data_IF_773786242205
#
_entry.id   IF_773786242205
#
_cell.length_a   1.000
_cell.length_b   1.000
_cell.length_c   1.000
_cell.angle_alpha   90.00
_cell.angle_beta   90.00
_cell.angle_gamma   90.00
#
_symmetry.space_group_name_H-M   'P 1'
#
loop_
_entity.id
_entity.type
_entity.pdbx_description
1 polymer ?
#
# COMPACT_ATOMS: atom_id res chain seq x y z
N UNK A 1 -20.83 6.44 -30.59
CA UNK A 1 -20.77 6.16 -28.65
C UNK A 1 -20.38 7.12 -28.09
N UNK A 2 -20.79 7.67 -26.83
CA UNK A 2 -20.56 8.54 -25.96
C UNK A 2 -18.96 8.61 -25.40
N UNK A 3 -18.56 7.91 -25.53
CA UNK A 3 -16.69 8.05 -24.79
C UNK A 3 -16.01 8.81 -25.60
N UNK A 4 -16.39 9.50 -26.77
CA UNK A 4 -15.32 9.59 -27.18
C UNK A 4 -15.66 11.30 -28.26
N UNK A 5 -16.40 11.83 -27.52
CA UNK A 5 -16.74 13.07 -27.92
C UNK A 5 -16.38 14.62 -27.63
N UNK A 6 -15.23 13.96 -26.67
CA UNK A 6 -14.83 14.93 -25.75
C UNK A 6 -13.25 14.94 -25.78
N UNK A 7 -12.30 14.26 -26.56
CA UNK A 7 -11.06 14.12 -26.92
C UNK A 7 -10.43 14.95 -28.09
N UNK A 8 -10.40 16.32 -27.81
CA UNK A 8 -9.87 17.20 -28.52
C UNK A 8 -8.41 17.30 -28.66
N UNK A 9 -8.12 15.71 -29.12
CA UNK A 9 -7.00 15.39 -28.98
C UNK A 9 -6.37 15.55 -31.14
N UNK A 10 -5.36 15.96 -31.43
CA UNK A 10 -5.45 16.34 -32.94
C UNK A 10 -4.79 14.44 -33.47
N UNK A 11 -4.83 13.57 -32.05
CA UNK A 11 -4.23 12.00 -32.67
C UNK A 11 -5.54 11.19 -32.54
N UNK A 12 -6.53 12.16 -32.42
CA UNK A 12 -7.93 11.09 -32.16
C UNK A 12 -9.30 11.63 -32.43
N UNK A 13 -9.27 13.08 -33.12
CA UNK A 13 -9.97 14.20 -33.84
C UNK A 13 -11.10 13.14 -34.24
N UNK A 14 -10.79 12.11 -34.72
CA UNK A 14 -12.08 11.23 -35.62
C UNK A 14 -11.98 9.66 -35.12
N UNK A 15 -11.25 9.17 -33.88
CA UNK A 15 -10.96 7.73 -33.31
C UNK A 15 -11.75 7.67 -31.94
N UNK A 16 -12.35 6.12 -31.50
CA UNK A 16 -13.07 6.10 -30.60
C UNK A 16 -12.38 5.84 -29.13
N UNK A 17 -11.32 6.72 -28.91
CA UNK A 17 -10.00 6.91 -27.86
C UNK A 17 -9.83 8.07 -27.60
N UNK A 18 -9.45 7.83 -26.74
CA UNK A 18 -9.07 9.36 -25.64
C UNK A 18 -7.45 8.95 -25.44
N UNK A 19 -6.42 9.80 -25.64
CA UNK A 19 -5.12 10.31 -25.46
C UNK A 19 -5.19 11.04 -24.00
N UNK A 20 -5.86 11.22 -23.83
CA UNK A 20 -5.25 11.97 -22.44
C UNK A 20 -6.72 11.15 -21.48
N UNK A 21 -5.77 10.26 -20.49
CA UNK A 21 -6.98 9.49 -19.83
C UNK A 21 -5.65 9.22 -18.63
N UNK A 22 -5.61 9.70 -17.04
CA UNK A 22 -5.08 9.61 -16.19
C UNK A 22 -5.51 9.29 -14.64
N UNK A 23 -5.16 8.92 -13.75
CA UNK A 23 -5.25 8.93 -12.68
C UNK A 23 -6.02 7.14 -12.11
N UNK A 24 -5.78 6.98 -11.04
CA UNK A 24 -6.22 6.01 -10.09
C UNK A 24 -7.62 5.41 -10.51
N UNK A 25 -8.55 6.14 -10.60
CA UNK A 25 -9.71 5.73 -11.89
C UNK A 25 -9.73 4.90 -13.10
N UNK A 26 -8.30 5.54 -13.66
CA UNK A 26 -8.18 4.29 -15.13
C UNK A 26 -7.39 2.95 -14.79
N UNK A 27 -6.80 3.08 -13.62
CA UNK A 27 -6.42 1.77 -13.11
C UNK A 27 -7.22 0.92 -12.31
N UNK A 28 -7.95 1.23 -11.71
CA UNK A 28 -8.48 0.15 -10.32
C UNK A 28 -9.78 -0.36 -11.65
N UNK A 29 -10.45 -0.19 -12.50
CA UNK A 29 -11.07 -1.07 -13.67
C UNK A 29 -10.42 -2.02 -14.31
N UNK A 30 -8.98 -1.60 -14.36
CA UNK A 30 -8.48 -2.73 -14.87
C UNK A 30 -7.70 -4.04 -14.01
N UNK A 31 -7.63 -3.46 -13.11
CA UNK A 31 -7.67 -4.27 -11.94
C UNK A 31 -9.18 -5.19 -11.58
N UNK A 32 -9.93 -4.62 -11.74
CA UNK A 32 -11.46 -5.59 -11.54
C UNK A 32 -11.19 -7.03 -12.55
N UNK A 33 -11.08 -6.27 -13.96
CA UNK A 33 -10.88 -7.00 -15.00
C UNK A 33 -9.77 -8.35 -14.66
N UNK A 34 -8.65 -8.10 -14.23
CA UNK A 34 -7.84 -9.31 -13.86
C UNK A 34 -8.46 -9.84 -12.82
N UNK A 35 -9.33 -9.16 -11.72
CA UNK A 35 -9.35 -10.36 -11.03
C UNK A 35 -10.56 -11.05 -10.85
N UNK A 36 -11.64 -10.36 -11.98
CA UNK A 36 -12.54 -11.40 -12.85
C UNK A 36 -12.06 -12.75 -13.60
N UNK A 37 -10.93 -12.21 -14.06
CA UNK A 37 -10.06 -13.47 -14.95
C UNK A 37 -9.73 -14.42 -13.60
N UNK A 38 -9.12 -13.61 -12.99
CA UNK A 38 -8.95 -14.90 -11.79
C UNK A 38 -9.72 -15.81 -10.98
N UNK A 39 -10.93 -14.66 -10.74
CA UNK A 39 -12.18 -15.94 -10.39
C UNK A 39 -12.54 -16.74 -11.35
N UNK A 40 -12.49 -16.35 -12.40
CA UNK A 40 -12.70 -17.43 -13.22
C UNK A 40 -12.01 -18.39 -13.44
N UNK A 41 -10.52 -18.47 -13.58
CA UNK A 41 -10.01 -19.35 -13.30
C UNK A 41 -9.82 -20.05 -12.20
N UNK A 42 -10.19 -19.87 -10.67
CA UNK A 42 -10.43 -20.25 -9.60
C UNK A 42 -11.62 -19.43 -8.76
N UNK A 43 -12.93 -20.06 -8.90
CA UNK A 43 -14.25 -19.36 -8.37
C UNK A 43 -14.02 -20.01 -6.26
N UNK A 44 -12.86 -20.59 -6.16
CA UNK A 44 -12.94 -20.86 -4.63
C UNK A 44 -11.92 -19.81 -3.95
N UNK A 45 -11.12 -18.84 -4.60
CA UNK A 45 -10.76 -18.04 -4.21
C UNK A 45 -11.18 -16.30 -3.32
N UNK A 46 -10.89 -16.65 -1.85
CA UNK A 46 -11.61 -15.59 -1.07
C UNK A 46 -10.73 -14.06 -1.69
N UNK A 47 -11.29 -12.84 -1.25
CA UNK A 47 -10.67 -11.91 -1.35
C UNK A 47 -9.14 -11.74 -0.94
N UNK A 48 -8.79 -12.06 0.11
CA UNK A 48 -7.96 -12.17 0.96
C UNK A 48 -6.31 -13.18 -0.42
N UNK A 49 -6.85 -14.00 -0.32
CA UNK A 49 -6.41 -14.85 -1.42
C UNK A 49 -5.82 -14.25 -2.87
N UNK A 50 -7.35 -13.48 -3.15
CA UNK A 50 -6.81 -12.60 -4.39
C UNK A 50 -5.43 -11.34 -4.70
N UNK A 51 -5.91 -11.01 -2.60
CA UNK A 51 -4.86 -9.61 -2.72
C UNK A 51 -3.20 -10.48 -2.33
N UNK A 52 -3.11 -11.60 -2.14
CA UNK A 52 -1.93 -12.51 -1.98
C UNK A 52 -1.35 -12.43 -3.17
N UNK A 53 -2.16 -13.08 -4.09
CA UNK A 53 -1.44 -13.38 -5.59
C UNK A 53 -1.05 -12.12 -6.49
N UNK A 54 -1.91 -11.35 -6.17
CA UNK A 54 -1.73 -9.88 -6.74
C UNK A 54 -0.15 -9.31 -6.23
N UNK A 55 -0.39 -9.36 -4.91
CA UNK A 55 0.91 -8.70 -4.30
C UNK A 55 2.37 -9.87 -4.62
N UNK A 56 2.33 -11.13 -4.84
CA UNK A 56 3.56 -11.94 -5.50
C UNK A 56 3.79 -11.55 -6.54
N UNK A 57 2.97 -11.40 -7.64
CA UNK A 57 2.47 -11.56 -9.27
C UNK A 57 3.01 -10.35 -9.35
N UNK A 58 2.89 -8.91 -8.84
CA UNK A 58 3.43 -7.82 -9.19
C UNK A 58 4.58 -7.13 -9.61
N UNK A 59 4.77 -6.29 -10.75
CA UNK A 59 6.05 -5.96 -11.26
C UNK A 59 6.45 -4.78 -10.41
N UNK A 60 7.48 -4.70 -10.20
CA UNK A 60 8.21 -3.23 -9.58
C UNK A 60 7.98 -2.20 -10.79
N UNK A 61 7.40 -1.10 -10.59
CA UNK A 61 7.37 0.11 -11.53
C UNK A 61 8.47 0.98 -11.17
N UNK A 62 9.08 1.69 -12.06
CA UNK A 62 10.61 2.50 -11.57
C UNK A 62 11.09 1.69 -10.77
N UNK A 63 11.85 0.56 -11.42
CA UNK A 63 12.49 -0.42 -10.31
C UNK A 63 14.06 0.23 -8.94
N UNK A 64 13.97 1.29 -10.16
CA UNK A 64 15.33 2.19 -9.59
C UNK A 64 15.33 2.94 -8.74
N UNK A 65 13.90 3.59 -8.15
CA UNK A 65 13.57 4.74 -7.80
C UNK A 65 13.87 4.47 -6.24
N UNK A 66 14.86 5.25 -5.72
CA UNK A 66 15.40 5.78 -4.62
C UNK A 66 14.32 5.98 -3.84
N UNK A 67 14.63 6.40 -2.40
CA UNK A 67 13.77 6.95 -1.52
C UNK A 67 13.98 8.48 -1.41
N UNK A 68 13.07 9.50 -0.89
CA UNK A 68 12.91 10.67 -0.67
C UNK A 68 13.73 11.30 0.44
N UNK A 69 14.70 11.95 0.28
CA UNK A 69 15.44 12.28 1.76
C UNK A 69 14.64 14.30 1.82
N UNK A 70 14.72 14.55 3.02
CA UNK A 70 14.44 15.93 2.70
C UNK A 70 15.79 16.53 2.80
N UNK A 71 15.80 17.93 2.23
CA UNK A 71 17.05 18.37 2.18
C UNK A 71 16.93 19.45 2.99
N UNK A 72 16.19 19.74 4.10
CA UNK A 72 15.39 20.36 5.55
C UNK A 72 16.26 19.36 6.82
N UNK A 73 17.32 19.99 7.64
CA UNK A 73 17.49 18.93 8.15
C UNK A 73 16.96 19.25 9.80
N UNK A 74 16.34 18.37 10.93
CA UNK A 74 16.07 18.68 11.85
C UNK A 74 17.45 18.26 12.65
N UNK A 75 17.90 18.78 13.14
CA UNK A 75 18.99 19.01 13.89
C UNK A 75 20.17 18.46 13.28
N UNK A 76 20.48 18.90 11.95
CA UNK A 76 21.54 18.60 11.49
C UNK A 76 21.35 16.99 10.44
N UNK A 77 20.47 16.45 10.73
CA UNK A 77 19.86 15.30 10.42
C UNK A 77 18.85 15.69 9.12
N UNK A 78 19.53 14.69 8.07
CA UNK A 78 18.68 14.46 7.10
C UNK A 78 17.48 13.79 7.42
N UNK A 79 16.15 13.74 7.21
CA UNK A 79 14.47 12.94 7.35
C UNK A 79 14.01 12.79 6.47
N UNK A 80 14.46 11.24 5.97
CA UNK A 80 13.68 10.08 5.14
C UNK A 80 12.03 10.66 4.92
N UNK A 81 11.85 10.82 3.86
CA UNK A 81 10.34 11.43 3.81
C UNK A 81 9.62 10.15 2.77
N UNK A 82 10.31 9.24 1.82
CA UNK A 82 9.55 8.33 1.61
C UNK A 82 10.84 7.06 1.58
N UNK A 83 10.97 5.81 1.62
CA UNK A 83 11.83 5.01 1.46
C UNK A 83 12.16 4.73 0.50
N UNK A 84 11.05 4.20 -1.03
CA UNK A 84 11.26 3.83 -2.51
C UNK A 84 10.73 2.72 -1.86
N UNK A 85 11.43 1.50 -2.85
CA UNK A 85 10.98 0.21 -2.64
C UNK A 85 11.29 -0.47 -1.05
N UNK A 86 10.79 -1.04 -0.65
CA UNK A 86 10.86 -1.64 0.63
C UNK A 86 10.46 -2.87 0.20
N UNK A 87 10.99 -4.18 0.65
CA UNK A 87 10.79 -5.39 1.03
C UNK A 87 10.63 -5.91 2.31
N UNK A 88 9.25 -6.04 2.51
CA UNK A 88 8.50 -6.32 3.92
C UNK A 88 9.35 -7.99 4.40
N UNK A 89 9.01 -8.47 5.43
CA UNK A 89 8.94 -9.66 6.08
C UNK A 89 8.50 -10.75 5.11
N UNK A 90 7.31 -10.53 4.49
CA UNK A 90 6.37 -11.72 3.90
C UNK A 90 7.38 -11.89 2.35
N UNK A 91 8.66 -10.97 2.06
CA UNK A 91 9.82 -10.90 0.95
C UNK A 91 8.86 -10.10 -0.35
N UNK A 92 7.79 -9.56 -0.37
CA UNK A 92 7.00 -8.68 -1.25
C UNK A 92 7.49 -7.35 -0.72
N UNK A 93 7.69 -6.72 -2.30
CA UNK A 93 8.27 -5.43 -2.53
C UNK A 93 6.70 -4.43 -2.35
N UNK A 94 6.97 -3.28 -1.56
CA UNK A 94 6.01 -2.18 -1.40
C UNK A 94 6.48 -0.83 -1.38
N UNK A 95 6.25 0.38 -1.99
CA UNK A 95 6.07 1.14 -1.95
C UNK A 95 5.02 2.43 -2.20
N UNK A 96 4.88 3.58 -1.67
CA UNK A 96 4.21 4.80 -0.91
C UNK A 96 3.79 4.86 -2.55
N UNK A 97 4.08 5.26 -3.91
CA UNK A 97 4.24 5.69 -4.64
C UNK A 97 3.33 4.65 -5.97
N UNK A 98 4.01 2.98 -5.60
CA UNK A 98 3.54 2.58 -6.78
C UNK A 98 2.65 0.99 -5.79
N UNK A 99 2.45 0.86 -4.57
CA UNK A 99 2.11 -0.34 -3.69
C UNK A 99 2.80 -1.31 -4.35
N UNK A 100 2.50 -2.49 -4.50
CA UNK A 100 3.07 -3.94 -4.95
C UNK A 100 3.69 -3.42 -6.20
N UNK A 101 3.67 -2.57 -6.76
CA UNK A 101 3.67 -2.70 -8.23
C UNK A 101 2.71 -2.53 -9.46
N UNK A 102 3.00 -2.44 -10.48
CA UNK A 102 2.51 -2.96 -11.91
C UNK A 102 1.96 -4.70 -12.17
N UNK A 103 0.20 -4.26 -12.45
CA UNK A 103 0.00 -5.96 -12.62
C UNK A 103 0.37 -6.26 -13.82
N UNK A 104 0.62 -7.52 -13.36
CA UNK A 104 1.38 -9.14 -14.40
C UNK A 104 -0.18 -9.63 -14.43
N UNK A 105 -1.10 -9.33 -15.08
CA UNK A 105 -2.35 -10.21 -15.41
C UNK A 105 -2.06 -11.71 -16.12
N UNK A 106 -1.49 -11.90 -16.68
CA UNK A 106 -0.97 -13.64 -17.01
C UNK A 106 -0.06 -14.07 -16.19
N UNK A 107 0.56 -13.40 -15.16
CA UNK A 107 0.99 -14.40 -13.79
C UNK A 107 0.07 -14.37 -12.60
N UNK A 108 -1.21 -13.47 -12.39
CA UNK A 108 -1.70 -13.76 -11.21
C UNK A 108 -2.91 -14.33 -11.95
N UNK A 109 -3.46 -14.08 -13.04
CA UNK A 109 -4.51 -15.63 -13.81
C UNK A 109 -3.47 -16.81 -13.86
N UNK A 110 -2.56 -17.06 -14.19
CA UNK A 110 -2.00 -18.59 -13.87
C UNK A 110 -1.68 -18.75 -12.59
N UNK A 111 -1.14 -17.77 -11.33
CA UNK A 111 -1.20 -18.48 -10.13
C UNK A 111 -2.46 -18.67 -9.26
N UNK A 112 -3.47 -17.79 -10.16
CA UNK A 112 -5.00 -18.38 -9.61
C UNK A 112 -5.34 -19.58 -9.97
N UNK A 113 -5.05 -19.73 -11.27
CA UNK A 113 -5.43 -21.31 -11.53
C UNK A 113 -5.12 -22.44 -10.93
N UNK A 114 -3.59 -22.00 -10.11
CA UNK A 114 -2.59 -23.10 -9.42
C UNK A 114 -2.76 -22.74 -8.08
N UNK A 115 -3.74 -22.40 -7.69
CA UNK A 115 -3.69 -21.85 -6.25
C UNK A 115 -4.56 -22.76 -5.27
N UNK A 116 -3.55 -23.33 -4.44
CA UNK A 116 -4.27 -24.48 -3.44
C UNK A 116 -4.00 -24.23 -1.85
N UNK A 117 -3.16 -23.21 -1.70
CA UNK A 117 -3.05 -22.62 -0.37
C UNK A 117 -4.08 -21.65 0.08
N UNK A 118 -5.22 -21.74 0.49
CA UNK A 118 -5.91 -20.82 0.99
C UNK A 118 -5.88 -20.53 2.01
N UNK A 119 -6.17 -19.46 1.73
CA UNK A 119 -5.72 -18.36 3.41
C UNK A 119 -6.81 -18.67 4.68
N UNK A 120 -6.40 -19.53 5.78
CA UNK A 120 -7.60 -19.96 6.96
C UNK A 120 -8.48 -18.53 6.85
N UNK A 121 -9.89 -18.78 7.97
CA UNK A 121 -10.37 -17.54 8.41
C UNK A 121 -9.50 -16.71 9.20
N UNK A 122 -9.73 -15.40 9.00
CA UNK A 122 -9.17 -14.11 9.47
C UNK A 122 -9.66 -14.11 10.79
N UNK A 123 -8.18 -14.30 11.69
CA UNK A 123 -8.41 -13.89 13.43
C UNK A 123 -8.03 -11.81 13.11
N UNK A 124 -8.85 -11.65 14.41
CA UNK A 124 -7.90 -10.34 14.68
C UNK A 124 -7.81 -10.18 16.45
N UNK A 125 -6.80 -9.66 16.28
CA UNK A 125 -6.63 -9.17 18.01
C UNK A 125 -6.11 -7.64 18.29
N UNK A 126 -6.63 -7.41 19.03
CA UNK A 126 -6.45 -6.31 19.42
C UNK A 126 -5.97 -5.47 20.85
N UNK A 127 -5.24 -4.44 20.66
CA UNK A 127 -4.71 -4.29 21.66
C UNK A 127 -4.86 -2.76 22.16
N UNK A 128 -5.43 -1.74 23.25
CA UNK A 128 -5.95 -0.78 23.75
C UNK A 128 -3.94 -0.33 24.31
N UNK A 129 -3.76 0.97 24.25
CA UNK A 129 -3.05 1.52 25.22
C UNK A 129 -4.01 2.69 25.91
N UNK A 130 -4.45 3.03 27.04
CA UNK A 130 -4.95 4.04 27.69
C UNK A 130 -3.51 5.15 28.12
N UNK A 131 -3.02 5.94 27.60
CA UNK A 131 -2.04 6.78 28.27
C UNK A 131 -2.90 7.22 29.24
N UNK A 132 -1.66 6.59 30.79
CA UNK A 132 -2.47 8.15 31.82
C UNK A 132 -1.82 9.28 31.73
N UNK A 133 -1.56 9.81 30.74
CA UNK A 133 -0.60 11.12 30.89
C UNK A 133 -0.52 11.19 29.10
N UNK A 134 -0.71 12.70 28.96
CA UNK A 134 -0.47 13.14 27.23
C UNK A 134 1.73 13.06 27.18
N UNK A 135 1.63 11.70 26.76
CA UNK A 135 3.06 11.93 25.99
C UNK A 135 3.69 13.26 24.57
N UNK A 136 3.98 13.34 25.10
CA UNK A 136 5.07 14.83 24.58
C UNK A 136 6.08 14.49 23.17
N UNK A 137 5.31 14.49 22.17
CA UNK A 137 6.42 14.67 21.07
C UNK A 137 7.35 15.51 21.10
N UNK A 138 8.79 15.33 21.34
CA UNK A 138 9.52 16.64 21.08
C UNK A 138 9.69 17.60 19.86
N UNK A 139 9.67 18.71 19.69
CA UNK A 139 9.51 19.46 18.65
C UNK A 139 11.02 19.57 17.83
N UNK A 140 11.20 19.75 16.38
CA UNK A 140 12.43 19.45 15.69
C UNK A 140 13.21 18.41 16.43
N UNK A 141 12.93 17.01 16.20
CA UNK A 141 13.99 16.13 16.74
C UNK A 141 13.65 14.86 16.05
N UNK A 142 14.57 14.68 15.93
CA UNK A 142 14.62 12.90 15.33
C UNK A 142 14.94 11.76 16.11
N UNK A 143 14.70 12.03 17.38
CA UNK A 143 14.25 11.54 18.59
C UNK A 143 13.16 11.54 18.81
N UNK A 144 12.20 10.66 18.70
CA UNK A 144 10.65 10.93 18.96
C UNK A 144 10.55 9.99 19.98
N UNK A 145 8.96 9.76 20.13
CA UNK A 145 8.34 8.85 21.39
C UNK A 145 8.45 7.65 20.86
N UNK A 146 8.33 6.30 21.71
CA UNK A 146 8.25 5.06 21.42
C UNK A 146 7.49 4.41 22.28
N UNK A 147 6.47 3.85 21.71
CA UNK A 147 5.45 3.09 22.51
C UNK A 147 5.95 1.51 22.07
N UNK A 148 5.74 0.44 22.88
CA UNK A 148 5.46 -0.40 22.48
C UNK A 148 5.04 -1.51 23.02
N UNK A 149 3.80 -2.11 22.18
CA UNK A 149 2.36 -3.05 22.52
C UNK A 149 2.99 -4.21 22.50
N UNK A 150 3.05 -5.25 23.31
CA UNK A 150 2.96 -6.71 23.26
C UNK A 150 1.23 -7.48 22.92
N UNK A 151 1.57 -8.07 21.80
CA UNK A 151 0.20 -8.44 21.10
C UNK A 151 0.74 -10.18 21.26
N UNK A 152 -0.07 -10.80 22.04
CA UNK A 152 0.11 -12.57 21.95
C UNK A 152 -0.89 -12.92 21.19
N UNK A 153 -0.75 -13.11 20.12
CA UNK A 153 -1.70 -14.22 19.38
C UNK A 153 -1.83 -15.36 19.22
N UNK A 154 -2.68 -15.90 18.92
CA UNK A 154 -3.33 -16.95 18.91
C UNK A 154 -2.32 -17.78 17.60
N UNK A 155 -1.96 -16.81 16.54
CA UNK A 155 -1.88 -16.62 14.87
C UNK A 155 -0.08 -16.45 14.90
N UNK A 156 0.53 -17.32 13.50
CA UNK A 156 2.12 -17.46 13.57
C UNK A 156 2.07 -16.01 12.59
N UNK A 157 1.32 -15.29 11.59
CA UNK A 157 1.35 -14.60 10.82
C UNK A 157 0.42 -13.33 10.78
N UNK A 158 1.20 -12.03 10.60
CA UNK A 158 0.14 -10.97 10.64
C UNK A 158 -0.12 -10.71 8.91
N UNK A 159 -1.31 -10.45 8.36
CA UNK A 159 -1.33 -9.95 7.03
C UNK A 159 -1.43 -8.27 7.01
N UNK A 160 -2.35 -7.36 8.09
CA UNK A 160 -2.92 -6.58 8.21
C UNK A 160 -2.48 -5.75 9.90
N UNK A 161 -2.02 -4.60 10.01
CA UNK A 161 -1.87 -4.47 11.20
C UNK A 161 -1.86 -2.63 10.85
N UNK A 162 -3.10 -2.30 11.83
CA UNK A 162 -4.02 -0.84 11.88
C UNK A 162 -3.67 -0.19 13.15
N UNK A 163 -3.13 1.02 13.36
CA UNK A 163 -2.95 2.01 14.67
C UNK A 163 -3.45 2.80 14.20
N UNK A 164 -4.67 3.22 15.11
CA UNK A 164 -5.61 4.58 15.67
C UNK A 164 -4.74 5.13 16.72
N UNK A 165 -4.09 6.63 16.06
CA UNK A 165 -4.00 7.41 16.95
C UNK A 165 -4.45 8.28 16.93
N UNK A 166 -5.14 8.72 18.21
CA UNK A 166 -5.51 10.01 18.82
C UNK A 166 -4.73 11.19 19.32
N UNK A 167 -4.17 12.01 18.62
CA UNK A 167 -2.81 12.86 18.49
C UNK A 167 -3.87 14.29 18.69
N UNK A 168 -3.37 15.15 19.61
CA UNK A 168 -3.27 16.67 19.72
C UNK A 168 -2.52 17.54 19.66
N UNK A 169 -2.39 18.04 18.15
CA UNK A 169 -1.73 19.37 18.40
C UNK A 169 -1.42 20.29 17.95
N UNK A 170 -1.30 21.66 18.28
CA UNK A 170 -1.05 23.08 17.95
C UNK A 170 -0.29 23.61 17.65
N UNK A 171 0.21 23.98 16.14
CA UNK A 171 -0.74 24.11 15.29
C UNK A 171 -0.31 22.84 14.00
N UNK A 172 0.28 21.89 14.26
CA UNK A 172 0.25 20.81 12.93
C UNK A 172 0.42 19.80 13.18
N UNK A 173 -0.09 18.68 12.97
CA UNK A 173 -0.24 17.21 13.09
C UNK A 173 0.35 16.68 11.53
N UNK A 174 0.59 17.75 10.58
CA UNK A 174 0.71 17.51 9.40
C UNK A 174 2.78 17.16 9.35
N UNK A 175 2.98 17.90 10.31
CA UNK A 175 4.73 17.80 10.80
C UNK A 175 5.01 16.49 11.63
N UNK A 176 4.07 15.78 12.01
CA UNK A 176 4.98 14.49 12.61
C UNK A 176 4.81 13.14 11.67
N UNK A 177 6.22 12.70 11.89
CA UNK A 177 6.25 11.23 11.30
C UNK A 177 6.08 9.76 12.04
N UNK A 178 4.96 9.03 11.84
CA UNK A 178 4.70 8.16 12.51
C UNK A 178 5.43 7.10 12.02
N UNK A 179 5.93 5.90 12.64
CA UNK A 179 6.29 4.84 12.21
C UNK A 179 5.91 3.60 12.86
N UNK A 180 5.66 2.37 12.03
CA UNK A 180 5.10 1.69 13.11
C UNK A 180 6.14 0.66 12.97
N UNK A 181 7.01 -0.80 14.03
CA UNK A 181 8.14 -1.21 13.65
C UNK A 181 7.84 -2.21 14.24
N UNK A 182 8.54 -3.47 13.45
CA UNK A 182 7.68 -4.97 13.60
C UNK A 182 9.07 -5.57 14.46
N UNK A 183 8.92 -6.05 15.17
CA UNK A 183 10.41 -6.68 15.99
C UNK A 183 10.53 -7.75 15.04
#
# INVERSE_FOLDING_TARGET
NALDSRGANALAAQCQYTAIMNGTSSAAPNLSGVIALMLHANPLLGYRDVKNILARTSKKTDATRVGVTTSTLINGTPVTLDQGWVRNSAGYWFSNWYGFGAIDAAAAVNAAKNYTSYLPSMQTSSVNSNFSSDELVPQYSTVGSTLTFTINPSFSSVEHAMVILNMYDSPGLACNQIELISP
#
